data_IF_943412750203
#
_entry.id   IF_943412750203
#
_cell.length_a   1.000
_cell.length_b   1.000
_cell.length_c   1.000
_cell.angle_alpha   90.00
_cell.angle_beta   90.00
_cell.angle_gamma   90.00
#
_symmetry.space_group_name_H-M   'P 1'
#
loop_
_entity.id
_entity.type
_entity.pdbx_description
1 polymer ?
#
# COMPACT_ATOMS: atom_id res chain seq x y z
N UNK A 1 28.68 -24.11 47.01
CA UNK A 1 27.71 -24.35 46.30
C UNK A 1 26.47 -23.84 45.96
N UNK A 2 26.04 -23.21 44.60
CA UNK A 2 25.01 -22.28 44.12
C UNK A 2 24.20 -23.07 44.57
N UNK A 3 22.81 -21.86 45.53
CA UNK A 3 21.76 -22.24 46.15
C UNK A 3 20.47 -22.41 45.31
N UNK A 4 19.99 -23.26 45.01
CA UNK A 4 19.13 -23.99 43.84
C UNK A 4 17.43 -22.89 44.84
N UNK A 5 17.39 -21.76 44.05
CA UNK A 5 16.12 -21.46 43.99
C UNK A 5 15.05 -22.31 44.06
N UNK A 6 14.17 -22.93 44.90
CA UNK A 6 13.21 -23.47 44.64
C UNK A 6 12.14 -22.97 44.25
N UNK A 7 11.42 -23.70 43.20
CA UNK A 7 10.53 -22.82 42.41
C UNK A 7 8.99 -23.70 43.99
N UNK A 8 8.01 -22.71 44.03
CA UNK A 8 6.30 -22.41 44.61
C UNK A 8 6.14 -24.16 44.11
N UNK A 9 6.39 -24.42 43.18
CA UNK A 9 5.93 -26.18 42.66
C UNK A 9 6.95 -26.62 42.87
N UNK A 10 7.99 -26.85 42.95
CA UNK A 10 9.33 -27.84 44.15
C UNK A 10 9.00 -27.95 45.63
N UNK A 11 8.53 -26.88 46.36
CA UNK A 11 8.11 -26.58 47.69
C UNK A 11 6.75 -27.71 47.82
N UNK A 12 5.63 -27.24 46.92
CA UNK A 12 4.34 -28.24 46.87
C UNK A 12 4.54 -29.71 46.76
N UNK A 13 6.00 -30.22 46.08
CA UNK A 13 6.23 -31.77 46.06
C UNK A 13 6.55 -32.11 47.10
N UNK A 14 7.70 -31.15 47.90
CA UNK A 14 8.39 -31.72 48.53
C UNK A 14 7.46 -31.89 49.51
N UNK A 15 6.11 -31.14 50.25
CA UNK A 15 5.77 -31.47 50.90
C UNK A 15 4.52 -32.54 50.93
N UNK A 16 4.29 -32.94 49.63
CA UNK A 16 3.37 -33.92 49.20
C UNK A 16 4.21 -35.67 49.34
N UNK A 17 5.39 -35.30 48.82
CA UNK A 17 6.57 -36.47 49.58
C UNK A 17 6.60 -36.74 50.78
N UNK A 18 7.46 -35.56 51.53
CA UNK A 18 7.23 -35.97 53.30
C UNK A 18 5.96 -36.50 53.84
N UNK A 19 4.79 -35.55 53.12
CA UNK A 19 3.02 -36.43 53.50
C UNK A 19 3.42 -38.21 53.42
N UNK A 20 3.26 -38.58 52.04
CA UNK A 20 3.72 -39.76 51.54
C UNK A 20 4.62 -40.58 52.77
N UNK A 21 5.74 -40.13 53.12
CA UNK A 21 6.27 -40.81 53.48
C UNK A 21 5.85 -41.02 55.47
N UNK A 22 4.76 -40.53 55.41
CA UNK A 22 3.78 -40.41 57.07
C UNK A 22 4.38 -39.42 57.85
N UNK A 23 4.42 -38.23 57.13
CA UNK A 23 5.06 -37.26 57.85
C UNK A 23 3.27 -36.47 58.53
N UNK A 24 3.52 -35.92 59.83
CA UNK A 24 2.55 -35.43 60.14
C UNK A 24 1.90 -33.94 59.37
N UNK A 25 0.57 -33.26 58.84
CA UNK A 25 0.29 -32.41 58.39
C UNK A 25 0.64 -31.23 59.30
N UNK A 26 0.67 -31.52 60.63
CA UNK A 26 0.72 -30.12 61.41
C UNK A 26 2.39 -30.10 61.57
N UNK A 27 3.14 -30.61 61.75
CA UNK A 27 4.22 -30.48 61.85
C UNK A 27 5.13 -30.00 60.54
N UNK A 28 4.76 -30.56 59.20
CA UNK A 28 5.14 -30.19 57.61
C UNK A 28 4.52 -28.51 57.50
N UNK A 29 3.83 -28.54 57.93
CA UNK A 29 2.90 -26.89 57.75
C UNK A 29 3.75 -26.11 58.36
N UNK A 30 4.03 -26.11 59.92
CA UNK A 30 5.08 -25.46 60.49
C UNK A 30 6.33 -25.49 59.89
N UNK A 31 6.83 -26.10 59.21
CA UNK A 31 8.18 -26.45 59.05
C UNK A 31 8.14 -25.15 56.99
N UNK A 32 7.11 -25.59 56.77
CA UNK A 32 6.65 -24.87 55.36
C UNK A 32 6.52 -23.65 55.11
N UNK A 33 6.10 -23.20 56.70
CA UNK A 33 5.14 -21.98 56.89
C UNK A 33 4.48 -21.53 56.40
N UNK A 34 2.82 -22.75 56.37
CA UNK A 34 1.65 -22.74 56.02
C UNK A 34 0.93 -22.53 56.68
N UNK A 35 -0.06 -22.15 56.68
CA UNK A 35 -1.60 -22.78 57.31
C UNK A 35 -2.13 -24.48 57.37
N UNK A 36 -2.46 -24.55 58.18
CA UNK A 36 -2.98 -26.22 58.06
C UNK A 36 -4.16 -26.47 57.03
N UNK A 37 -4.69 -24.91 56.99
CA UNK A 37 -5.87 -25.08 56.09
C UNK A 37 -4.83 -25.08 54.48
N UNK A 38 -4.10 -24.81 54.00
CA UNK A 38 -3.43 -24.58 53.32
C UNK A 38 -3.00 -25.80 52.60
N UNK A 39 -1.80 -26.58 54.00
CA UNK A 39 -2.08 -27.87 53.89
C UNK A 39 -2.68 -29.42 53.36
N UNK A 40 -3.94 -28.90 53.97
CA UNK A 40 -5.02 -29.85 53.61
C UNK A 40 -5.63 -29.94 52.03
N UNK A 41 -5.41 -28.31 52.02
CA UNK A 41 -5.74 -28.19 50.58
C UNK A 41 -4.62 -28.88 49.26
N UNK A 42 -3.80 -28.50 49.80
CA UNK A 42 -2.62 -29.43 49.03
C UNK A 42 -2.77 -30.80 48.74
N UNK A 43 -3.28 -31.18 50.10
CA UNK A 43 -2.79 -32.78 50.11
C UNK A 43 -4.43 -33.34 49.18
N UNK A 44 -5.65 -33.18 49.30
CA UNK A 44 -6.84 -32.85 49.06
C UNK A 44 -6.66 -32.78 47.45
N UNK A 45 -5.61 -31.75 46.56
CA UNK A 45 -5.41 -32.10 45.58
C UNK A 45 -5.10 -32.49 44.81
N UNK A 46 -3.87 -33.41 45.30
CA UNK A 46 -3.04 -34.41 45.24
C UNK A 46 -3.96 -35.53 45.22
N UNK A 47 -4.46 -35.92 46.60
CA UNK A 47 -5.57 -37.35 46.10
C UNK A 47 -6.32 -37.34 45.40
N UNK A 48 -7.15 -36.30 44.68
CA UNK A 48 -8.38 -36.05 43.71
C UNK A 48 -7.99 -35.90 42.34
N UNK A 49 -6.42 -35.35 42.01
CA UNK A 49 -6.32 -35.42 40.74
C UNK A 49 -4.35 -35.64 40.26
N UNK A 50 -4.04 -36.32 41.10
CA UNK A 50 -2.51 -36.06 41.55
C UNK A 50 -1.39 -35.38 41.20
N UNK A 51 -0.44 -35.17 40.87
CA UNK A 51 0.59 -34.06 40.74
C UNK A 51 0.30 -32.98 39.56
N UNK A 52 -0.42 -32.93 38.77
CA UNK A 52 -1.00 -32.24 37.65
C UNK A 52 -1.96 -31.13 38.53
N UNK A 53 -2.64 -31.57 39.34
CA UNK A 53 -3.36 -30.63 40.66
C UNK A 53 -2.42 -29.43 41.43
N UNK A 54 -1.17 -29.66 41.38
CA UNK A 54 -0.40 -28.84 42.55
C UNK A 54 -0.18 -28.03 41.71
N UNK A 55 -0.61 -27.74 40.55
CA UNK A 55 0.24 -26.44 39.37
C UNK A 55 -0.81 -25.50 40.28
N UNK A 56 -0.93 -24.24 39.83
CA UNK A 56 -1.52 -22.99 40.25
C UNK A 56 -3.24 -22.68 39.20
N UNK A 57 -4.27 -23.12 40.24
CA UNK A 57 -4.92 -22.96 38.93
C UNK A 57 -5.44 -21.70 38.52
N UNK A 58 -5.87 -21.31 36.98
CA UNK A 58 -6.55 -19.99 36.87
C UNK A 58 -7.43 -19.75 37.80
N UNK A 59 -6.99 -18.37 38.04
CA UNK A 59 -7.85 -17.51 39.38
C UNK A 59 -8.81 -16.53 38.11
N UNK A 60 -8.98 -17.02 37.42
CA UNK A 60 -10.31 -16.06 36.15
C UNK A 60 -11.55 -16.60 36.39
N UNK A 61 -12.36 -16.11 37.03
CA UNK A 61 -13.92 -15.99 36.75
C UNK A 61 -14.15 -17.11 35.43
N UNK A 62 -15.18 -18.18 35.83
CA UNK A 62 -15.31 -18.84 34.49
C UNK A 62 -16.88 -18.23 33.42
N UNK A 63 -16.77 -17.00 34.14
CA UNK A 63 -18.32 -16.40 33.78
C UNK A 63 -17.70 -14.63 34.48
N UNK A 64 -17.40 -14.00 33.44
CA UNK A 64 -17.35 -12.09 33.48
C UNK A 64 -18.83 -11.70 33.16
N UNK A 65 -19.29 -10.79 34.00
CA UNK A 65 -20.18 -10.30 34.02
C UNK A 65 -20.14 -9.36 32.68
N UNK A 66 -19.24 -8.47 32.33
CA UNK A 66 -19.11 -7.85 30.75
C UNK A 66 -18.54 -8.80 29.47
N UNK A 67 -18.79 -10.52 29.77
CA UNK A 67 -18.75 -10.91 28.53
C UNK A 67 -19.44 -10.98 27.51
N UNK A 68 -18.67 -10.90 25.82
CA UNK A 68 -19.19 -10.85 25.10
C UNK A 68 -20.38 -11.99 24.69
N UNK A 69 -21.69 -11.85 24.07
CA UNK A 69 -22.85 -12.65 23.90
C UNK A 69 -22.18 -13.89 23.33
N UNK A 70 -22.36 -15.09 23.30
CA UNK A 70 -22.00 -15.99 22.77
C UNK A 70 -21.87 -15.69 20.94
N UNK A 71 -23.64 -15.09 20.52
CA UNK A 71 -23.69 -15.37 19.21
C UNK A 71 -22.46 -13.87 18.83
N UNK A 72 -22.57 -12.66 19.09
CA UNK A 72 -21.63 -11.79 19.25
C UNK A 72 -20.06 -12.59 18.60
N UNK A 73 -19.49 -13.31 19.66
CA UNK A 73 -18.46 -13.90 19.37
C UNK A 73 -18.07 -14.48 18.29
N UNK A 74 -19.27 -15.46 18.42
CA UNK A 74 -19.17 -16.44 17.03
C UNK A 74 -19.32 -15.27 15.67
N UNK A 75 -19.87 -14.46 15.36
CA UNK A 75 -19.79 -13.37 14.16
C UNK A 75 -18.46 -12.67 14.25
N UNK A 76 -17.62 -12.42 15.20
CA UNK A 76 -16.39 -11.89 14.90
C UNK A 76 -15.46 -13.16 14.76
N UNK A 77 -15.86 -14.20 14.64
CA UNK A 77 -14.47 -15.43 14.76
C UNK A 77 -15.66 -15.83 13.01
N UNK A 78 -16.69 -15.65 12.46
CA UNK A 78 -16.97 -16.39 11.39
C UNK A 78 -16.70 -14.66 10.04
N UNK A 79 -16.93 -13.70 10.75
CA UNK A 79 -16.25 -12.56 9.61
C UNK A 79 -14.62 -12.92 9.44
N UNK A 80 -14.15 -13.13 10.99
CA UNK A 80 -12.45 -13.15 10.36
C UNK A 80 -12.13 -14.37 10.11
N UNK A 81 -12.88 -15.24 9.45
CA UNK A 81 -13.06 -16.63 8.63
C UNK A 81 -12.99 -16.41 6.98
N UNK A 82 -13.84 -15.43 7.08
CA UNK A 82 -14.55 -14.48 5.94
C UNK A 82 -12.74 -13.98 5.27
N UNK A 83 -12.58 -13.11 6.25
CA UNK A 83 -11.74 -12.20 5.83
C UNK A 83 -10.05 -12.56 6.52
N UNK A 84 -9.46 -13.33 6.32
CA UNK A 84 -8.37 -14.12 7.51
C UNK A 84 -7.93 -13.14 7.96
N UNK A 85 -7.54 -11.79 6.36
CA UNK A 85 -6.24 -11.23 6.86
C UNK A 85 -6.77 -9.28 7.57
N UNK A 86 -7.57 -9.77 7.56
CA UNK A 86 -8.38 -8.17 8.69
C UNK A 86 -7.79 -8.16 10.01
N UNK A 87 -7.88 -7.37 10.88
CA UNK A 87 -7.28 -7.09 12.18
C UNK A 87 -8.58 -6.99 12.63
N UNK A 88 -8.55 -7.02 14.06
CA UNK A 88 -9.69 -6.39 14.65
C UNK A 88 -10.72 -5.07 14.67
N UNK A 89 -10.02 -4.09 13.83
CA UNK A 89 -10.37 -2.91 14.07
C UNK A 89 -11.49 -2.86 12.93
N UNK A 90 -11.21 -3.68 11.26
CA UNK A 90 -11.88 -3.93 10.64
C UNK A 90 -13.13 -4.88 10.98
N UNK A 91 -12.68 -6.15 11.21
CA UNK A 91 -14.02 -6.73 12.22
C UNK A 91 -14.82 -6.07 12.65
N UNK A 92 -14.38 -5.25 13.45
CA UNK A 92 -15.21 -4.34 14.25
C UNK A 92 -16.20 -3.31 13.69
N UNK A 93 -15.90 -2.57 12.26
CA UNK A 93 -16.56 -2.21 11.23
C UNK A 93 -17.23 -2.87 10.34
N UNK A 94 -17.32 -3.83 10.29
CA UNK A 94 -17.92 -4.98 9.49
C UNK A 94 -19.06 -5.48 10.27
N UNK A 95 -18.50 -5.50 11.66
CA UNK A 95 -19.66 -6.38 12.51
C UNK A 95 -20.99 -4.57 12.72
N UNK A 96 -20.17 -3.71 13.29
CA UNK A 96 -21.67 -2.51 12.70
C UNK A 96 -22.46 -2.31 11.58
N UNK A 97 -21.46 -2.70 10.59
CA UNK A 97 -22.65 -2.27 9.13
C UNK A 97 -23.18 -3.21 9.12
N UNK A 98 -23.10 -4.32 9.67
CA UNK A 98 -23.90 -5.97 9.48
C UNK A 98 -25.02 -6.30 10.60
N UNK A 99 -24.81 -5.40 11.67
CA UNK A 99 -25.73 -5.59 13.05
C UNK A 99 -25.44 -4.39 13.60
N UNK A 100 -26.23 -3.21 13.14
CA UNK A 100 -26.40 -1.80 14.06
C UNK A 100 -27.11 -1.84 15.48
N UNK A 101 -27.99 -2.72 15.74
CA UNK A 101 -28.86 -2.80 16.63
C UNK A 101 -27.77 -3.54 17.79
N UNK A 102 -27.29 -4.03 17.38
CA UNK A 102 -26.48 -4.76 18.60
C UNK A 102 -25.16 -4.40 19.14
N UNK A 103 -25.67 -3.83 20.77
CA UNK A 103 -24.25 -3.26 21.02
C UNK A 103 -22.94 -3.34 20.86
N UNK A 104 -22.17 -2.50 20.35
CA UNK A 104 -20.77 -2.85 19.32
C UNK A 104 -19.68 -2.96 20.42
N UNK A 105 -18.94 -4.31 20.66
CA UNK A 105 -17.55 -4.30 21.46
C UNK A 105 -16.50 -3.51 21.15
N UNK A 106 -15.80 -2.98 21.91
CA UNK A 106 -14.62 -2.34 21.51
C UNK A 106 -13.15 -2.88 20.63
N UNK A 107 -12.97 -2.19 20.31
CA UNK A 107 -11.93 -3.20 19.12
C UNK A 107 -10.72 -3.69 20.55
N UNK A 108 -10.64 -3.72 21.29
CA UNK A 108 -9.59 -4.26 22.49
C UNK A 108 -10.57 -5.76 22.70
N UNK A 109 -11.66 -5.55 23.23
CA UNK A 109 -12.35 -7.04 23.10
C UNK A 109 -12.56 -7.81 21.78
N UNK A 110 -12.78 -7.50 20.81
CA UNK A 110 -12.52 -8.08 19.36
C UNK A 110 -11.35 -8.71 19.27
N UNK A 111 -10.06 -7.83 19.83
CA UNK A 111 -9.04 -8.69 19.44
C UNK A 111 -8.67 -9.17 20.34
N UNK A 112 -9.47 -9.56 21.77
CA UNK A 112 -9.06 -10.63 23.16
C UNK A 112 -10.76 -11.70 22.02
N UNK A 113 -11.24 -11.64 21.92
CA UNK A 113 -11.93 -12.54 21.11
C UNK A 113 -11.12 -13.26 20.15
N UNK A 114 -10.59 -13.04 19.06
CA UNK A 114 -9.57 -13.14 18.16
C UNK A 114 -8.25 -13.99 18.78
N UNK A 115 -7.67 -13.20 19.95
CA UNK A 115 -6.84 -14.33 20.34
C UNK A 115 -6.98 -15.24 21.15
N UNK A 116 -8.20 -15.67 21.55
CA UNK A 116 -8.29 -16.69 22.29
C UNK A 116 -9.10 -17.81 21.41
N UNK A 117 -9.41 -17.48 19.88
CA UNK A 117 -9.40 -18.46 18.92
C UNK A 117 -8.22 -18.73 18.33
N UNK A 118 -6.90 -18.38 18.90
CA UNK A 118 -5.83 -18.29 17.85
C UNK A 118 -5.66 -17.84 16.73
N UNK A 119 -6.45 -16.82 15.89
CA UNK A 119 -6.41 -16.25 15.20
C UNK A 119 -6.07 -15.08 14.91
N UNK A 120 -5.44 -14.74 16.00
CA UNK A 120 -4.28 -13.23 15.61
C UNK A 120 -2.91 -13.64 15.68
N UNK A 121 -1.81 -13.38 14.66
CA UNK A 121 -0.51 -13.38 14.21
C UNK A 121 0.11 -12.39 14.89
N UNK A 122 0.73 -13.22 15.51
CA UNK A 122 1.93 -11.61 16.61
C UNK A 122 2.54 -11.46 15.92
N UNK A 123 3.01 -10.05 15.13
CA UNK A 123 3.89 -9.44 14.54
C UNK A 123 5.41 -8.64 15.16
N UNK A 124 6.31 -9.18 15.37
CA UNK A 124 7.35 -8.24 15.85
C UNK A 124 7.01 -6.64 15.83
N UNK A 125 7.48 -5.71 16.37
CA UNK A 125 7.00 -4.42 16.45
C UNK A 125 7.86 -3.96 15.06
N UNK A 126 7.40 -3.56 13.51
CA UNK A 126 8.57 -2.24 13.02
C UNK A 126 8.86 -1.26 13.63
N UNK A 127 10.08 -1.07 13.07
CA UNK A 127 10.87 -0.28 13.32
C UNK A 127 10.04 1.11 12.78
N UNK A 128 9.83 2.38 13.33
CA UNK A 128 9.39 3.19 12.68
C UNK A 128 10.29 4.07 12.14
N UNK A 129 10.02 4.25 10.63
CA UNK A 129 10.57 4.98 9.84
C UNK A 129 10.56 6.64 9.60
N UNK A 130 11.59 7.27 9.36
CA UNK A 130 11.30 8.89 9.14
C UNK A 130 10.66 9.41 8.27
N UNK A 131 9.97 10.27 8.44
CA UNK A 131 8.81 10.90 7.84
C UNK A 131 9.53 11.17 6.43
N UNK A 132 9.22 10.59 5.44
CA UNK A 132 9.83 11.17 4.30
C UNK A 132 9.02 13.03 3.82
N UNK A 133 9.83 13.33 2.84
CA UNK A 133 9.25 14.86 2.44
C UNK A 133 8.26 14.55 1.66
N UNK A 134 7.10 14.90 1.86
CA UNK A 134 5.89 15.12 1.28
C UNK A 134 5.67 15.91 0.13
N UNK A 135 5.20 15.21 -1.51
CA UNK A 135 5.00 15.73 -2.33
C UNK A 135 3.42 16.45 -2.46
N UNK A 136 3.14 16.65 -3.26
CA UNK A 136 1.76 17.31 -3.40
C UNK A 136 0.93 16.75 -3.05
N UNK A 137 -0.24 16.98 -2.18
CA UNK A 137 -1.36 15.94 -1.59
C UNK A 137 -3.17 16.63 -2.15
N UNK A 138 -3.34 15.78 -2.94
CA UNK A 138 -4.44 15.41 -3.33
C UNK A 138 -5.55 15.80 -2.38
N UNK A 139 -6.55 16.58 -2.38
CA UNK A 139 -8.33 16.39 -1.40
C UNK A 139 -9.14 16.08 -1.55
N UNK A 140 -9.45 15.73 -3.00
CA UNK A 140 -10.21 15.25 -4.07
C UNK A 140 -9.84 13.88 -4.97
N UNK A 141 -11.14 12.98 -5.21
CA UNK A 141 -10.90 12.25 -6.55
C UNK A 141 -10.35 12.61 -7.99
N UNK A 142 -9.48 12.17 -8.33
CA UNK A 142 -8.85 12.21 -9.43
C UNK A 142 -7.97 13.87 -9.27
N UNK A 143 -7.72 14.39 -8.76
CA UNK A 143 -6.87 15.61 -8.57
C UNK A 143 -5.64 14.82 -8.69
N UNK A 144 -4.87 13.56 -8.26
CA UNK A 144 -4.02 12.66 -8.18
C UNK A 144 -4.04 11.72 -8.24
N UNK A 145 -3.70 10.81 -9.66
CA UNK A 145 -3.36 9.15 -9.52
C UNK A 145 -2.03 8.56 -9.26
N UNK A 146 -1.78 7.76 -8.44
CA UNK A 146 -0.33 6.96 -7.93
C UNK A 146 -0.56 6.03 -9.38
N UNK A 147 0.58 5.74 -10.04
CA UNK A 147 0.93 4.25 -10.67
C UNK A 147 2.30 4.00 -10.45
N UNK A 148 2.50 2.55 -10.90
CA UNK A 148 3.68 1.93 -10.19
C UNK A 148 3.43 0.26 -10.74
N UNK A 149 4.25 -0.06 -11.27
CA UNK A 149 4.53 -1.74 -11.70
C UNK A 149 5.18 -2.36 -10.12
N UNK A 150 4.10 -2.90 -9.41
CA UNK A 150 4.11 -4.38 -8.34
C UNK A 150 5.33 -5.13 -9.08
N UNK A 151 6.50 -4.60 -8.77
CA UNK A 151 7.75 -5.70 -9.06
C UNK A 151 7.20 -6.87 -9.70
N UNK A 152 7.99 -7.65 -10.21
CA UNK A 152 8.06 -8.86 -11.32
C UNK A 152 7.91 -10.39 -10.02
N UNK A 153 6.76 -11.34 -10.51
CA UNK A 153 6.69 -12.81 -9.93
C UNK A 153 6.27 -13.87 -10.98
N UNK A 154 6.70 -14.90 -10.49
CA UNK A 154 6.38 -15.98 -11.90
C UNK A 154 5.37 -16.48 -11.71
N UNK A 155 4.19 -16.62 -12.34
CA UNK A 155 3.50 -17.73 -12.68
C UNK A 155 3.66 -19.09 -12.69
N UNK A 156 2.57 -19.82 -11.98
CA UNK A 156 2.75 -21.38 -12.25
C UNK A 156 3.03 -21.55 -13.64
N UNK A 157 2.57 -21.23 -14.54
CA UNK A 157 2.96 -21.98 -16.06
C UNK A 157 4.98 -20.92 -16.68
N UNK A 158 5.29 -20.86 -15.61
CA UNK A 158 7.05 -20.03 -15.78
C UNK A 158 6.86 -18.66 -16.42
N UNK A 159 6.01 -18.15 -16.60
CA UNK A 159 6.33 -16.73 -16.75
C UNK A 159 6.12 -15.70 -15.72
N UNK A 160 6.84 -14.48 -16.06
CA UNK A 160 6.86 -13.76 -15.48
C UNK A 160 5.76 -12.21 -15.50
N UNK A 161 4.89 -11.75 -14.39
CA UNK A 161 4.01 -11.26 -14.00
C UNK A 161 4.35 -9.79 -13.88
N UNK A 162 4.40 -8.59 -14.58
CA UNK A 162 4.42 -7.16 -14.40
C UNK A 162 3.01 -6.60 -14.09
N UNK A 163 2.54 -6.52 -12.72
CA UNK A 163 1.42 -5.89 -12.48
C UNK A 163 1.45 -4.30 -12.83
N UNK A 164 0.49 -3.63 -13.70
CA UNK A 164 0.60 -2.55 -13.52
C UNK A 164 -1.03 -2.21 -12.86
N UNK A 165 -0.20 -1.18 -11.59
CA UNK A 165 -1.44 -0.53 -10.46
C UNK A 165 -1.56 0.73 -10.79
N UNK A 166 -3.01 1.40 -10.59
CA UNK A 166 -2.97 2.72 -10.79
C UNK A 166 -4.17 2.95 -9.26
N UNK A 167 -4.09 3.76 -8.37
CA UNK A 167 -4.73 4.01 -7.48
C UNK A 167 -5.35 4.90 -7.49
N UNK A 168 -6.30 5.62 -6.79
CA UNK A 168 -6.74 7.20 -7.26
C UNK A 168 -5.87 7.78 -5.43
N UNK A 169 -5.15 9.12 -5.26
CA UNK A 169 -4.57 9.29 -3.93
C UNK A 169 -5.29 9.77 -2.62
N UNK A 170 -6.62 10.24 -2.95
CA UNK A 170 -7.30 10.79 -1.94
C UNK A 170 -8.03 9.53 -1.10
N UNK A 171 -9.37 8.91 -2.02
CA UNK A 171 -9.96 7.89 -1.95
C UNK A 171 -9.23 6.78 -1.88
N UNK A 172 -8.02 6.25 -1.91
CA UNK A 172 -7.57 4.97 -2.19
C UNK A 172 -8.34 3.81 -2.78
N UNK A 173 -8.90 4.42 -4.16
CA UNK A 173 -9.68 3.39 -4.85
C UNK A 173 -8.63 3.17 -5.89
N UNK A 174 -8.65 1.20 -5.75
CA UNK A 174 -7.37 0.71 -6.85
C UNK A 174 -8.09 1.35 -8.06
N UNK A 175 -7.85 1.69 -8.82
CA UNK A 175 -8.72 2.04 -10.35
C UNK A 175 -8.51 1.06 -11.20
N UNK A 176 -6.76 0.55 -11.51
CA UNK A 176 -6.29 -0.61 -11.81
C UNK A 176 -5.29 -1.69 -11.41
N UNK A 177 -5.45 -2.85 -11.12
CA UNK A 177 -4.72 -4.12 -11.17
C UNK A 177 -4.71 -4.80 -12.65
N UNK A 178 -3.53 -4.66 -13.34
CA UNK A 178 -3.31 -5.47 -14.56
C UNK A 178 -2.11 -6.45 -14.88
N UNK A 179 -2.93 -7.93 -15.03
CA UNK A 179 -1.53 -8.23 -15.17
C UNK A 179 -0.61 -8.13 -16.68
N UNK A 180 0.38 -7.65 -16.81
CA UNK A 180 1.50 -7.58 -17.94
C UNK A 180 2.40 -8.45 -17.80
N UNK A 181 2.56 -8.72 -19.25
CA UNK A 181 3.70 -9.77 -19.74
C UNK A 181 5.11 -9.25 -19.76
N UNK A 182 4.70 -8.05 -19.53
CA UNK A 182 6.09 -7.05 -19.86
C UNK A 182 5.80 -5.29 -19.30
N UNK A 183 6.77 -4.92 -19.06
CA UNK A 183 6.60 -3.12 -18.85
C UNK A 183 6.94 -2.39 -19.95
N UNK A 184 6.37 -2.69 -21.32
CA UNK A 184 6.59 -2.08 -22.03
C UNK A 184 5.96 -0.96 -22.51
N UNK A 185 5.62 0.22 -22.90
CA UNK A 185 5.35 1.09 -23.08
C UNK A 185 3.78 1.25 -23.95
N UNK A 186 3.74 0.33 -24.94
CA UNK A 186 2.64 0.50 -25.68
C UNK A 186 1.55 -0.63 -24.86
N UNK A 187 2.00 -1.11 -23.99
CA UNK A 187 1.15 -1.80 -23.33
C UNK A 187 0.25 -1.15 -22.17
N UNK A 188 1.21 -0.30 -21.82
CA UNK A 188 0.78 0.65 -21.27
C UNK A 188 -0.31 1.57 -21.22
N UNK A 189 0.10 1.89 -22.36
CA UNK A 189 -0.59 3.75 -23.23
C UNK A 189 -1.96 2.38 -23.65
N UNK A 190 -2.05 1.36 -23.77
CA UNK A 190 -3.35 0.97 -24.48
C UNK A 190 -3.74 0.27 -23.11
N UNK A 191 -3.68 0.13 -21.55
CA UNK A 191 -4.24 0.02 -20.43
C UNK A 191 -4.78 1.26 -19.73
N UNK A 192 -3.84 2.72 -20.04
CA UNK A 192 -4.00 3.57 -19.75
C UNK A 192 -5.55 4.15 -20.65
N UNK A 193 -5.53 4.14 -21.72
CA UNK A 193 -6.47 4.34 -22.72
C UNK A 193 -7.92 4.04 -22.53
N UNK A 194 -8.12 2.92 -22.03
CA UNK A 194 -9.26 1.96 -21.13
C UNK A 194 -9.80 2.60 -20.00
N UNK A 195 -8.69 2.91 -19.08
CA UNK A 195 -8.58 3.01 -17.72
C UNK A 195 -9.51 4.69 -17.86
N UNK A 196 -9.38 5.92 -19.16
CA UNK A 196 -9.42 7.14 -19.23
C UNK A 196 -10.61 7.09 -20.04
N UNK A 197 -11.02 5.81 -21.06
CA UNK A 197 -12.38 5.90 -21.17
C UNK A 197 -13.76 5.80 -19.77
N UNK A 198 -13.09 4.70 -19.05
CA UNK A 198 -13.71 4.08 -18.09
C UNK A 198 -13.76 4.89 -16.97
N UNK A 199 -13.07 5.80 -17.03
CA UNK A 199 -12.84 6.33 -15.23
C UNK A 199 -12.78 8.24 -15.33
N UNK A 200 -12.48 8.28 -16.92
CA UNK A 200 -12.30 10.08 -17.40
C UNK A 200 -10.79 10.33 -16.83
N UNK A 201 -10.19 11.44 -17.41
CA UNK A 201 -8.62 11.60 -17.00
C UNK A 201 -8.63 12.51 -15.17
N UNK A 202 -7.53 12.25 -15.13
CA UNK A 202 -7.39 13.00 -13.58
C UNK A 202 -6.41 14.00 -13.87
N UNK A 203 -6.08 14.80 -12.50
CA UNK A 203 -5.35 16.26 -13.09
C UNK A 203 -4.11 15.99 -13.16
N UNK A 204 -3.34 14.87 -12.00
CA UNK A 204 -1.74 14.74 -12.61
C UNK A 204 -1.74 13.11 -12.14
N UNK A 205 -0.60 12.57 -12.46
CA UNK A 205 -0.26 11.17 -12.71
C UNK A 205 1.05 11.43 -12.11
N UNK A 206 1.45 10.52 -10.68
CA UNK A 206 2.27 10.01 -9.90
C UNK A 206 2.70 9.05 -9.98
N UNK A 207 4.16 9.11 -10.53
CA UNK A 207 4.82 8.24 -11.09
C UNK A 207 6.54 8.08 -10.44
N UNK A 208 7.05 6.35 -10.53
CA UNK A 208 8.23 6.16 -9.93
C UNK A 208 9.20 6.83 -11.43
N UNK A 209 10.40 7.08 -11.09
CA UNK A 209 11.86 7.14 -12.37
C UNK A 209 11.78 6.31 -13.64
N UNK A 210 11.19 4.97 -13.81
CA UNK A 210 11.12 3.49 -14.08
C UNK A 210 10.32 4.19 -15.41
N UNK A 211 11.08 2.79 -16.22
CA UNK A 211 10.44 2.20 -17.71
C UNK A 211 9.41 1.90 -17.24
N UNK A 212 8.16 2.15 -17.64
CA UNK A 212 7.70 3.08 -18.66
C UNK A 212 7.26 4.54 -18.66
N UNK A 213 7.27 5.07 -17.27
CA UNK A 213 6.99 6.28 -16.82
C UNK A 213 8.26 7.18 -17.15
N UNK A 214 9.49 6.99 -17.27
CA UNK A 214 10.59 7.99 -17.37
C UNK A 214 11.39 7.14 -18.82
N UNK A 215 12.09 7.95 -19.20
CA UNK A 215 13.19 7.75 -19.86
C UNK A 215 14.33 8.42 -19.86
N UNK A 216 15.45 7.67 -19.13
CA UNK A 216 16.84 8.25 -18.64
C UNK A 216 17.61 9.13 -19.50
N UNK A 217 16.91 8.89 -21.09
CA UNK A 217 18.40 9.69 -22.21
C UNK A 217 17.66 10.47 -23.11
N UNK A 218 16.37 10.74 -22.38
CA UNK A 218 15.20 11.72 -23.20
C UNK A 218 15.36 13.13 -22.19
N UNK A 219 15.30 14.38 -23.04
CA UNK A 219 14.77 15.39 -22.57
C UNK A 219 13.37 15.51 -21.71
N UNK A 220 14.42 15.99 -20.46
CA UNK A 220 13.85 16.19 -19.08
C UNK A 220 13.41 14.32 -18.36
N UNK A 221 13.64 13.58 -19.13
CA UNK A 221 13.51 12.25 -18.75
C UNK A 221 11.82 11.64 -19.09
N UNK A 222 10.95 12.61 -20.19
CA UNK A 222 10.08 11.92 -20.69
C UNK A 222 10.25 10.50 -21.19
N UNK A 223 8.69 10.04 -21.09
CA UNK A 223 8.89 8.90 -22.27
C UNK A 223 7.61 8.94 -22.99
N UNK A 224 7.46 7.86 -24.12
CA UNK A 224 6.19 8.38 -24.88
C UNK A 224 5.01 8.63 -24.12
N UNK A 225 4.80 7.49 -22.87
CA UNK A 225 3.73 7.27 -22.03
C UNK A 225 3.96 8.77 -21.13
N UNK A 226 4.59 9.42 -20.90
CA UNK A 226 4.21 10.86 -19.87
C UNK A 226 3.99 11.69 -21.13
N UNK A 227 4.85 11.76 -22.53
CA UNK A 227 3.88 12.73 -23.56
C UNK A 227 2.85 12.32 -23.87
N UNK A 228 2.20 11.22 -23.79
CA UNK A 228 0.57 10.68 -24.14
C UNK A 228 -0.43 11.80 -22.81
N UNK A 229 0.06 11.38 -22.03
CA UNK A 229 -0.32 11.80 -20.57
C UNK A 229 -0.28 13.40 -20.77
N UNK A 230 0.77 14.21 -21.02
CA UNK A 230 0.94 15.67 -21.09
C UNK A 230 -0.12 15.86 -22.27
N UNK A 231 -0.30 15.61 -23.51
CA UNK A 231 -1.36 15.70 -24.62
C UNK A 231 -2.41 15.36 -24.41
N UNK A 232 -2.62 15.09 -23.06
CA UNK A 232 -4.12 15.10 -22.61
C UNK A 232 -4.65 16.22 -21.29
N UNK A 233 -3.75 16.74 -21.16
CA UNK A 233 -3.59 18.39 -20.14
C UNK A 233 -3.60 17.14 -18.30
N UNK A 234 -2.35 15.86 -18.74
CA UNK A 234 -2.36 15.78 -17.50
C UNK A 234 -0.90 15.65 -17.02
N UNK A 235 -1.09 16.59 -15.61
CA UNK A 235 0.10 17.02 -15.41
C UNK A 235 0.96 15.29 -14.78
N UNK A 236 2.20 16.11 -14.73
CA UNK A 236 3.17 15.06 -14.42
C UNK A 236 3.53 15.15 -13.09
N UNK A 237 3.73 14.31 -12.36
CA UNK A 237 4.25 13.68 -10.72
C UNK A 237 5.48 13.00 -10.58
N UNK A 238 6.84 13.26 -10.33
CA UNK A 238 7.99 12.24 -10.24
C UNK A 238 8.43 12.17 -8.29
N UNK A 239 8.18 10.63 -7.93
CA UNK A 239 9.27 10.83 -6.55
C UNK A 239 10.46 11.27 -6.83
N UNK A 240 11.09 11.64 -5.82
CA UNK A 240 12.55 12.09 -5.49
C UNK A 240 13.42 10.44 -6.12
N UNK A 241 14.43 10.28 -7.08
CA UNK A 241 15.34 9.04 -6.93
C UNK A 241 15.79 8.93 -5.37
N UNK A 242 15.11 6.97 -5.22
CA UNK A 242 16.11 6.71 -3.45
C UNK A 242 15.08 7.22 -2.65
N UNK A 243 13.69 7.82 -2.95
CA UNK A 243 12.31 8.17 -1.57
C UNK A 243 11.39 7.70 -2.07
N UNK A 244 11.01 6.05 -2.41
CA UNK A 244 9.79 5.53 -2.21
C UNK A 244 9.30 5.68 -1.34
N UNK A 245 9.46 6.56 0.08
CA UNK A 245 8.36 6.76 0.81
C UNK A 245 7.27 7.68 0.19
N UNK A 246 7.67 8.49 -0.58
CA UNK A 246 7.14 9.66 -1.23
C UNK A 246 5.59 9.18 -1.89
N UNK A 247 5.57 7.98 -2.11
CA UNK A 247 4.68 6.70 -2.81
C UNK A 247 3.83 5.90 -1.59
N UNK A 248 4.32 6.04 -0.77
CA UNK A 248 4.07 5.33 0.53
C UNK A 248 2.38 4.88 0.84
N UNK A 249 1.72 5.24 0.47
CA UNK A 249 0.52 5.56 -0.44
C UNK A 249 0.20 3.83 -1.18
N UNK A 250 0.74 4.20 -2.21
CA UNK A 250 0.52 3.02 -3.23
C UNK A 250 1.57 1.56 -2.62
N UNK A 251 2.86 1.98 -2.19
CA UNK A 251 3.30 0.74 -1.47
C UNK A 251 2.41 0.04 -0.11
N UNK A 252 1.72 1.08 0.19
CA UNK A 252 0.73 0.14 0.99
C UNK A 252 -0.19 -0.64 0.76
N UNK A 253 -0.62 -0.48 -0.35
CA UNK A 253 -1.88 -1.33 -1.50
C UNK A 253 -1.22 -2.20 -2.01
N UNK A 254 0.21 -2.31 -2.19
CA UNK A 254 1.24 -3.37 -3.13
C UNK A 254 1.53 -4.54 -1.63
N UNK A 255 1.64 -3.88 -0.70
CA UNK A 255 2.09 -4.70 0.51
C UNK A 255 0.73 -5.91 0.48
N UNK A 256 -0.47 -5.36 0.22
CA UNK A 256 -1.91 -6.28 0.55
C UNK A 256 -1.99 -7.10 -0.67
N UNK A 257 -1.61 -5.96 -1.50
CA UNK A 257 -2.23 -7.14 -3.22
C UNK A 257 -1.01 -8.60 -2.96
N UNK A 258 0.44 -8.28 -2.23
CA UNK A 258 1.35 -8.92 -2.81
C UNK A 258 1.01 -10.09 -1.80
N UNK A 259 -0.02 -9.84 -0.87
CA UNK A 259 -0.23 -11.20 0.25
C UNK A 259 -1.83 -11.77 -0.09
N UNK A 260 -2.51 -11.24 -1.16
CA UNK A 260 -3.72 -11.53 -1.59
C UNK A 260 -3.58 -12.53 -2.71
N UNK A 261 -2.50 -11.68 -4.08
CA UNK A 261 -2.55 -12.54 -5.17
C UNK A 261 -0.94 -13.11 -5.55
N UNK A 262 -0.44 -12.86 -4.63
CA UNK A 262 1.16 -13.50 -5.21
C UNK A 262 1.37 -14.63 -4.67
N UNK A 263 1.00 -15.30 -3.46
CA UNK A 263 1.23 -16.22 -2.58
C UNK A 263 -0.20 -16.91 -2.22
N UNK A 264 -0.57 -18.31 -2.98
CA UNK A 264 0.03 -18.29 -4.12
C UNK A 264 -0.50 -17.59 -5.06
N UNK A 265 0.72 -17.60 -6.70
CA UNK A 265 0.46 -16.85 -7.90
C UNK A 265 -0.67 -17.67 -8.35
N UNK A 266 -1.38 -16.97 -9.84
CA UNK A 266 -2.19 -17.41 -10.38
C UNK A 266 -1.19 -18.99 -11.45
N UNK A 267 -2.03 -19.78 -12.15
CA UNK A 267 -1.41 -20.15 -13.03
C UNK A 267 -0.62 -19.97 -14.31
N UNK A 268 -1.42 -18.77 -14.78
CA UNK A 268 -1.39 -18.29 -15.69
C UNK A 268 -1.63 -16.91 -15.48
N UNK A 269 -1.77 -16.29 -16.91
CA UNK A 269 -2.19 -14.92 -16.53
C UNK A 269 -3.33 -14.57 -16.56
N UNK A 270 -3.98 -15.33 -17.37
CA UNK A 270 -5.84 -15.01 -17.20
C UNK A 270 -6.08 -15.66 -15.26
N UNK A 271 -5.56 -16.73 -14.98
CA UNK A 271 -6.33 -16.75 -13.21
C UNK A 271 -5.93 -15.85 -12.73
N UNK A 272 -4.38 -15.04 -13.13
CA UNK A 272 -3.76 -14.01 -12.42
C UNK A 272 -4.68 -12.65 -12.37
N UNK A 273 -5.02 -12.54 -13.65
CA UNK A 273 -6.19 -11.08 -13.98
C UNK A 273 -7.24 -11.54 -12.73
N UNK A 274 -7.90 -12.81 -13.20
CA UNK A 274 -9.44 -13.21 -11.96
C UNK A 274 -8.64 -13.00 -10.62
N UNK A 275 -7.71 -13.37 -10.10
CA UNK A 275 -7.24 -12.97 -8.85
C UNK A 275 -7.08 -11.30 -8.15
N UNK A 276 -6.75 -10.50 -9.50
CA UNK A 276 -6.20 -9.11 -9.31
C UNK A 276 -7.74 -8.24 -9.34
N UNK A 277 -8.96 -8.89 -10.50
CA UNK A 277 -9.60 -8.45 -9.86
C UNK A 277 -10.58 -8.64 -9.05
N UNK A 278 -10.89 -9.86 -8.34
CA UNK A 278 -11.62 -10.22 -6.88
C UNK A 278 -11.07 -9.29 -5.83
N UNK A 279 -9.66 -9.08 -6.06
CA UNK A 279 -8.72 -8.30 -5.20
C UNK A 279 -9.36 -6.78 -5.18
N UNK A 280 -9.15 -6.00 -6.33
CA UNK A 280 -9.90 -4.88 -6.53
C UNK A 280 -11.27 -4.99 -6.17
N UNK A 281 -12.34 -5.86 -6.28
CA UNK A 281 -13.85 -5.75 -5.56
C UNK A 281 -13.27 -5.68 -3.91
N UNK A 282 -12.90 -6.78 -3.48
CA UNK A 282 -12.65 -6.55 -2.25
C UNK A 282 -12.20 -5.33 -1.76
N UNK A 283 -10.86 -4.64 -2.17
CA UNK A 283 -10.41 -3.42 -1.58
C UNK A 283 -11.05 -2.13 -1.40
N UNK A 284 -11.81 -2.65 -3.16
CA UNK A 284 -12.62 -0.96 -3.25
C UNK A 284 -14.09 -1.65 -2.31
N UNK A 285 -14.81 -2.30 -2.13
CA UNK A 285 -16.33 -2.17 -1.93
C UNK A 285 -16.45 -3.24 -0.95
N UNK A 286 -15.36 -3.72 -0.31
CA UNK A 286 -15.74 -4.16 1.10
C UNK A 286 -14.82 -4.40 2.42
N UNK A 287 -13.41 -3.69 2.17
CA UNK A 287 -12.83 -3.40 2.55
C UNK A 287 -12.43 -2.27 3.05
N UNK A 288 -13.14 -1.79 5.06
CA UNK A 288 -12.67 -0.20 5.76
C UNK A 288 -11.14 -0.04 5.83
N UNK A 289 -10.90 1.06 5.33
CA UNK A 289 -9.20 1.76 5.39
C UNK A 289 -9.50 2.82 6.36
N UNK A 290 -8.70 2.32 7.53
CA UNK A 290 -8.57 3.22 8.85
C UNK A 290 -8.08 4.33 8.45
N UNK A 291 -7.05 4.89 7.45
CA UNK A 291 -6.79 6.18 6.74
C UNK A 291 -7.97 6.97 6.25
N UNK A 292 -8.93 5.97 6.79
CA UNK A 292 -10.08 7.01 5.67
C UNK A 292 -11.80 7.11 7.14
N UNK A 293 -10.99 6.74 7.62
CA UNK A 293 -11.78 6.73 8.94
C UNK A 293 -13.00 5.54 8.99
N UNK A 294 -12.33 4.56 8.54
CA UNK A 294 -12.77 3.43 8.62
C UNK A 294 -13.98 2.96 7.40
N UNK A 295 -14.11 4.36 6.39
CA UNK A 295 -14.64 4.10 4.63
C UNK A 295 -14.55 3.64 4.36
N UNK A 296 -14.96 2.45 2.92
CA UNK A 296 -14.28 1.90 2.01
C UNK A 296 -14.34 3.25 0.66
N UNK A 297 -12.78 2.40 0.26
CA UNK A 297 -12.38 3.73 -1.28
C UNK A 297 -13.97 3.99 -1.89
N UNK A 298 -15.10 2.90 -2.41
CA UNK A 298 -15.86 2.88 -3.15
C UNK A 298 -17.56 4.78 -2.44
N UNK A 299 -16.86 4.72 -0.96
CA UNK A 299 -18.09 5.56 -0.48
C UNK A 299 -17.17 6.78 -0.81
N UNK A 300 -16.17 7.19 -0.93
CA UNK A 300 -15.28 8.13 -1.55
C UNK A 300 -15.33 8.66 -2.84
N UNK A 301 -15.20 7.49 -3.66
CA UNK A 301 -14.26 7.83 -5.11
C UNK A 301 -15.88 8.41 -5.81
N UNK A 302 -15.18 8.82 -7.04
CA UNK A 302 -16.36 9.49 -7.62
C UNK A 302 -15.34 9.41 -9.01
N UNK A 303 -16.05 9.56 -10.47
CA UNK A 303 -15.45 9.08 -11.15
C UNK A 303 -15.07 10.55 -12.07
N UNK A 304 -14.08 11.16 -13.14
CA UNK A 304 -13.70 12.66 -13.67
C UNK A 304 -14.47 13.18 -14.15
N UNK A 305 -14.61 14.22 -14.11
CA UNK A 305 -15.45 15.35 -14.63
C UNK A 305 -14.83 15.57 -16.09
N UNK A 306 -13.50 15.29 -15.84
CA UNK A 306 -12.57 15.44 -17.49
C UNK A 306 -13.08 13.98 -18.04
N UNK A 307 -14.17 14.02 -19.75
CA UNK A 307 -13.83 12.75 -20.21
C UNK A 307 -12.83 12.49 -21.36
N UNK A 308 -12.31 11.38 -21.40
CA UNK A 308 -11.67 11.18 -22.45
C UNK A 308 -12.45 11.36 -23.94
N UNK A 309 -11.52 12.56 -24.90
CA UNK A 309 -11.75 12.41 -26.30
C UNK A 309 -10.65 12.53 -27.12
N UNK A 310 -9.97 11.38 -26.55
CA UNK A 310 -8.34 11.32 -27.41
C UNK A 310 -7.61 12.84 -27.44
N UNK A 311 -6.57 12.41 -28.28
CA UNK A 311 -5.80 13.60 -28.20
C UNK A 311 -6.26 14.65 -29.21
N UNK A 312 -6.06 15.90 -28.97
CA UNK A 312 -6.24 17.02 -29.60
C UNK A 312 -5.11 17.82 -30.61
N UNK A 313 -5.05 18.35 -31.78
CA UNK A 313 -3.96 19.04 -32.18
C UNK A 313 -3.55 20.21 -31.12
N UNK A 314 -2.23 20.80 -30.67
CA UNK A 314 -1.67 21.77 -30.87
C UNK A 314 -1.52 22.62 -30.87
N UNK A 315 -1.92 24.17 -30.86
CA UNK A 315 -1.65 25.30 -31.46
C UNK A 315 -0.31 26.02 -30.71
N UNK A 316 0.42 26.65 -31.18
CA UNK A 316 1.40 27.42 -30.56
C UNK A 316 0.91 29.32 -30.88
N UNK A 317 0.30 29.94 -30.44
CA UNK A 317 -0.26 31.21 -30.99
C UNK A 317 0.49 32.02 -30.35
N UNK A 318 1.71 31.55 -29.11
CA UNK A 318 2.67 32.92 -29.10
C UNK A 318 4.01 32.93 -29.22
N UNK A 319 4.05 31.59 -30.70
CA UNK A 319 5.51 31.15 -31.32
C UNK A 319 5.58 31.70 -32.42
N UNK A 320 6.77 31.85 -32.99
CA UNK A 320 7.30 32.09 -33.79
C UNK A 320 6.85 31.15 -35.03
N UNK A 321 7.00 29.96 -34.92
CA UNK A 321 6.86 29.01 -35.86
C UNK A 321 6.13 27.54 -35.36
N UNK A 322 5.76 27.12 -35.82
CA UNK A 322 5.39 25.51 -35.20
C UNK A 322 5.63 24.21 -36.27
N UNK A 323 6.70 23.93 -35.75
CA UNK A 323 7.62 22.35 -36.55
C UNK A 323 7.55 21.37 -35.82
N UNK A 324 7.14 20.11 -37.07
CA UNK A 324 7.25 18.91 -36.40
C UNK A 324 8.46 17.96 -36.09
N UNK A 325 8.21 17.41 -35.22
CA UNK A 325 9.59 16.97 -35.18
C UNK A 325 9.09 15.49 -35.88
N UNK A 326 10.82 14.91 -36.39
CA UNK A 326 10.81 14.23 -37.51
C UNK A 326 11.03 12.74 -36.93
N UNK A 327 10.57 11.38 -37.13
CA UNK A 327 10.58 9.90 -36.67
C UNK A 327 12.14 9.90 -35.88
N UNK A 328 13.26 10.40 -36.01
CA UNK A 328 14.47 10.44 -35.90
C UNK A 328 14.83 11.69 -34.31
N UNK A 329 13.55 11.88 -33.53
CA UNK A 329 13.37 12.91 -32.47
C UNK A 329 14.14 14.36 -33.19
N UNK A 330 14.30 14.81 -34.80
CA UNK A 330 14.97 15.90 -34.96
C UNK A 330 14.19 17.37 -35.24
N UNK A 331 14.28 18.50 -34.94
CA UNK A 331 13.71 19.24 -35.86
C UNK A 331 14.49 20.22 -36.89
N UNK A 332 14.06 20.75 -38.08
CA UNK A 332 14.91 21.03 -38.97
C UNK A 332 14.30 22.78 -39.50
N UNK A 333 15.30 23.66 -39.08
CA UNK A 333 15.21 25.39 -38.79
C UNK A 333 16.45 25.47 -39.71
N UNK A 334 15.97 26.52 -40.70
CA UNK A 334 17.24 27.22 -41.46
C UNK A 334 18.17 26.32 -42.20
N UNK A 335 18.03 25.00 -42.76
CA UNK A 335 18.37 24.02 -43.22
C UNK A 335 19.50 23.34 -42.09
N UNK A 336 19.25 23.47 -41.09
CA UNK A 336 19.93 23.28 -39.81
C UNK A 336 19.16 21.79 -39.27
N UNK A 337 19.59 20.92 -38.47
CA UNK A 337 19.42 19.60 -38.05
C UNK A 337 19.38 19.57 -36.15
N UNK A 338 18.08 19.81 -35.81
CA UNK A 338 18.47 19.90 -34.08
C UNK A 338 18.12 18.72 -33.63
N UNK A 339 18.80 18.09 -32.92
CA UNK A 339 17.95 16.63 -32.12
C UNK A 339 17.00 17.34 -31.25
N UNK A 340 16.16 17.40 -30.50
CA UNK A 340 15.41 16.90 -29.44
C UNK A 340 15.35 16.23 -28.64
N UNK A 341 14.50 15.18 -28.99
CA UNK A 341 14.07 13.86 -28.63
C UNK A 341 12.88 12.40 -29.49
N UNK A 342 13.47 11.59 -29.14
CA UNK A 342 12.88 10.58 -30.35
C UNK A 342 11.47 10.20 -29.60
N UNK A 343 11.20 10.11 -28.29
CA UNK A 343 10.05 9.78 -27.50
C UNK A 343 9.30 11.19 -28.00
N UNK A 344 9.19 12.36 -28.36
CA UNK A 344 8.26 13.27 -29.50
C UNK A 344 8.65 13.40 -30.58
N UNK A 345 9.06 12.58 -31.40
CA UNK A 345 8.48 12.37 -32.57
C UNK A 345 7.66 12.24 -33.10
N UNK A 346 6.76 12.86 -33.69
CA UNK A 346 5.61 12.86 -34.82
C UNK A 346 4.90 14.09 -33.91
N UNK A 347 5.25 14.26 -33.15
CA UNK A 347 4.20 16.22 -32.23
C UNK A 347 4.72 17.23 -32.79
N UNK A 348 3.90 18.43 -32.58
CA UNK A 348 4.47 19.58 -32.85
C UNK A 348 5.20 20.45 -31.53
N UNK A 349 5.99 21.27 -31.98
CA UNK A 349 6.65 21.68 -31.31
C UNK A 349 6.53 23.26 -31.52
N UNK A 350 5.99 24.51 -30.19
CA UNK A 350 6.72 25.87 -30.41
C UNK A 350 7.63 26.54 -30.66
N UNK A 351 8.11 26.65 -31.46
CA UNK A 351 9.73 28.02 -31.50
C UNK A 351 9.80 29.12 -31.58
N UNK A 352 10.20 29.64 -30.82
CA UNK A 352 10.18 31.11 -30.28
C UNK A 352 11.78 31.50 -30.22
N UNK A 353 12.08 32.80 -31.40
CA UNK A 353 12.93 33.59 -31.13
C UNK A 353 13.24 34.07 -30.01
N UNK A 354 14.56 34.30 -29.43
CA UNK A 354 14.59 35.23 -27.99
C UNK A 354 16.04 35.86 -28.52
N UNK A 355 16.43 35.56 -28.87
CA UNK A 355 18.00 36.31 -29.40
C UNK A 355 18.36 36.19 -31.15
N UNK A 356 19.50 36.94 -31.65
CA UNK A 356 19.96 37.00 -32.95
C UNK A 356 19.92 35.59 -33.75
N UNK A 357 20.30 34.57 -32.76
CA UNK A 357 20.31 33.35 -33.25
C UNK A 357 19.83 31.92 -32.35
N UNK A 358 19.31 32.28 -31.20
CA UNK A 358 18.60 31.57 -29.95
C UNK A 358 17.40 31.47 -30.39
N UNK A 359 16.39 30.34 -29.74
CA UNK A 359 15.52 29.77 -29.80
C UNK A 359 15.22 29.02 -28.59
N UNK A 360 13.67 29.38 -28.41
CA UNK A 360 13.06 28.44 -27.49
C UNK A 360 12.49 27.65 -27.81
N UNK A 361 12.00 26.26 -27.28
CA UNK A 361 11.56 25.29 -27.80
C UNK A 361 10.22 24.92 -26.58
N UNK A 362 9.10 25.09 -27.03
CA UNK A 362 8.16 24.74 -26.07
C UNK A 362 7.29 23.24 -26.42
N UNK A 363 7.11 22.36 -25.71
CA UNK A 363 5.75 21.36 -25.94
C UNK A 363 5.10 21.80 -25.40
N UNK A 364 3.87 22.04 -25.50
CA UNK A 364 2.78 22.25 -24.69
C UNK A 364 2.93 23.54 -24.11
N UNK A 365 2.51 23.44 -22.92
CA UNK A 365 2.74 24.48 -22.04
C UNK A 365 4.07 24.71 -21.10
N UNK A 366 5.01 23.52 -21.64
CA UNK A 366 5.98 23.80 -21.19
C UNK A 366 8.00 23.82 -22.01
N UNK A 367 8.27 24.74 -21.37
CA UNK A 367 9.54 25.41 -22.18
C UNK A 367 10.73 24.07 -21.79
N UNK A 368 11.31 23.67 -22.91
CA UNK A 368 12.24 22.11 -22.87
C UNK A 368 13.39 23.01 -22.86
N UNK A 369 14.03 23.76 -23.59
CA UNK A 369 15.34 24.63 -23.19
C UNK A 369 15.62 25.36 -24.83
N UNK A 370 16.82 25.80 -24.68
CA UNK A 370 16.92 26.54 -25.48
C UNK A 370 17.80 26.24 -26.76
N UNK A 371 18.00 26.57 -28.14
CA UNK A 371 18.91 26.07 -28.84
C UNK A 371 19.79 27.32 -29.81
N UNK A 372 21.26 27.07 -29.76
CA UNK A 372 21.58 28.00 -30.75
C UNK A 372 21.77 27.50 -32.03
N UNK A 373 21.60 28.01 -32.97
CA UNK A 373 21.56 27.49 -34.47
C UNK A 373 23.06 27.56 -34.80
N UNK A 374 24.02 28.32 -34.35
CA UNK A 374 25.64 28.19 -34.29
C UNK A 374 26.26 26.41 -33.98
N UNK A 375 25.83 26.13 -32.37
CA UNK A 375 26.40 24.89 -31.82
C UNK A 375 25.19 23.73 -32.08
N UNK A 376 23.93 24.01 -32.88
CA UNK A 376 22.97 22.92 -32.97
C UNK A 376 22.56 21.80 -32.61
N UNK A 377 22.89 22.61 -30.68
CA UNK A 377 22.36 21.81 -29.36
C UNK A 377 21.37 22.30 -28.68
N UNK A 378 20.42 21.51 -28.36
CA UNK A 378 19.48 21.77 -27.22
C UNK A 378 20.20 22.18 -26.01
N UNK A 379 20.00 23.18 -24.80
CA UNK A 379 20.51 23.24 -23.89
C UNK A 379 19.11 23.24 -22.87
N UNK A 380 19.29 22.24 -22.39
CA UNK A 380 17.64 21.83 -21.64
C UNK A 380 17.82 22.95 -19.81
N UNK A 381 16.41 23.33 -19.99
CA UNK A 381 15.93 24.38 -19.13
C UNK A 381 16.34 23.15 -18.14
N UNK A 382 16.09 24.05 -16.51
CA UNK A 382 15.49 23.16 -15.18
C UNK A 382 14.17 22.43 -15.79
N UNK A 383 14.44 20.93 -15.23
CA UNK A 383 13.33 19.49 -15.14
C UNK A 383 12.15 20.42 -14.70
N UNK A 384 11.06 20.99 -15.59
CA UNK A 384 9.84 21.21 -15.11
C UNK A 384 9.00 19.70 -14.52
N UNK A 385 9.67 18.56 -14.90
CA UNK A 385 8.66 17.86 -14.19
C UNK A 385 9.22 17.12 -13.08
N UNK A 386 10.77 17.63 -12.64
CA UNK A 386 11.19 17.35 -11.69
C UNK A 386 10.68 17.25 -10.19
N UNK A 387 11.09 16.56 -8.98
CA UNK A 387 10.15 16.76 -7.95
C UNK A 387 9.95 17.90 -7.25
N UNK A 388 9.09 18.75 -7.45
CA UNK A 388 8.50 19.44 -6.73
C UNK A 388 8.84 19.62 -4.93
N UNK A 389 9.76 19.95 -4.48
CA UNK A 389 10.26 20.02 -3.12
C UNK A 389 9.37 21.13 -2.34
N UNK A 390 8.21 21.03 -1.76
CA UNK A 390 7.89 22.44 -0.86
C UNK A 390 8.72 22.42 0.08
N UNK A 391 9.17 23.70 -0.14
CA UNK A 391 10.57 24.34 1.31
C UNK A 391 9.71 24.08 2.32
N UNK A 392 10.46 23.93 3.57
CA UNK A 392 10.24 23.87 4.80
C UNK A 392 9.70 25.36 4.87
N UNK A 393 8.52 25.46 5.31
CA UNK A 393 8.69 27.10 5.90
C UNK A 393 9.89 27.22 6.91
N UNK A 394 10.62 27.93 7.51
CA UNK A 394 11.34 28.52 8.42
C UNK A 394 10.11 28.94 9.67
N UNK A 395 10.65 27.59 10.53
CA UNK A 395 10.09 28.09 12.11
C UNK A 395 10.55 29.12 12.63
#
# INVERSE_FOLDING_TARGET
>A
MPWSESTKMDEKLKFVARYLDGESISDLCREFGISRVTGHKVIARYRESGLEALTDRSRRPVRFANQLPFQVEQQIVKIKQQWPRWGAPKIRERLISHFPDIPTPATSTVHAVLDRHGLVNSRKPSRSRAKGTALSAAQSPNQLWCVDYKGEFMLGDRRYCYPLTVTDFSSRFLICCEAMESTREQMAITAFERLFREFGLPDAIRSDNGVPFSSPHAIHGLSKLSVYWLRLGIAIERIKPGNPQQNGRHERMHRTLKQYCTRPAGMNMLQQQEMFERFIDEYNNERPHQALEMKRPVDLYRRSNRPYKGVTPVSYPFHDKTVTITACGRICIERKKIHLSTVLAGHDVGIKQVDERIWLVSFMNYDLGYFDLDSCRVEPIDNPFGPRVLTMSPE
#
